data_IF_473500801535
#
_entry.id   IF_473500801535
#
_cell.length_a   1.000
_cell.length_b   1.000
_cell.length_c   1.000
_cell.angle_alpha   90.00
_cell.angle_beta   90.00
_cell.angle_gamma   90.00
#
_symmetry.space_group_name_H-M   'P 1'
#
loop_
_entity.id
_entity.type
_entity.pdbx_description
1 polymer ?
#
# COMPACT_ATOMS: atom_id res chain seq x y z
N UNK A 1 -45.07 79.33 -16.78
CA UNK A 1 -44.92 79.61 -17.83
C UNK A 1 -43.59 79.56 -18.68
N UNK A 2 -44.30 79.11 -20.30
CA UNK A 2 -43.12 79.00 -21.28
C UNK A 2 -42.58 77.95 -21.46
N UNK A 3 -43.02 77.42 -22.74
CA UNK A 3 -42.08 76.66 -23.67
C UNK A 3 -41.22 77.70 -24.55
N UNK A 4 -40.35 77.52 -25.30
CA UNK A 4 -40.13 76.22 -27.00
C UNK A 4 -39.48 75.34 -26.80
N UNK A 5 -39.60 73.86 -27.26
CA UNK A 5 -39.01 73.70 -28.87
C UNK A 5 -37.79 74.26 -29.48
N UNK A 6 -36.66 73.04 -29.62
CA UNK A 6 -36.95 72.33 -31.19
C UNK A 6 -36.04 71.19 -30.99
N UNK A 7 -36.27 69.78 -30.85
CA UNK A 7 -36.12 69.12 -32.80
C UNK A 7 -34.13 69.04 -32.51
N UNK A 8 -33.95 67.89 -32.92
CA UNK A 8 -34.17 66.51 -33.47
C UNK A 8 -33.10 65.90 -34.11
N UNK A 9 -32.46 64.23 -34.00
CA UNK A 9 -31.57 63.31 -34.49
C UNK A 9 -30.27 62.99 -33.42
N UNK A 10 -30.00 61.99 -33.37
CA UNK A 10 -30.52 60.67 -33.89
C UNK A 10 -30.61 59.55 -33.16
N UNK A 11 -31.37 58.76 -33.18
CA UNK A 11 -31.00 57.15 -33.01
C UNK A 11 -30.48 56.59 -31.71
N UNK A 12 -30.86 55.83 -30.80
CA UNK A 12 -30.54 54.64 -30.10
C UNK A 12 -29.47 53.53 -31.10
N UNK A 13 -28.18 53.39 -29.80
CA UNK A 13 -28.03 51.82 -30.20
C UNK A 13 -27.04 51.59 -29.14
N UNK A 14 -27.19 50.83 -27.86
CA UNK A 14 -27.34 49.21 -27.65
C UNK A 14 -25.54 49.40 -27.82
N UNK A 15 -24.82 48.75 -26.74
CA UNK A 15 -23.94 47.70 -26.93
C UNK A 15 -22.79 48.17 -25.46
N UNK A 16 -22.52 48.10 -24.55
CA UNK A 16 -21.34 47.50 -23.70
C UNK A 16 -20.40 46.78 -24.77
N UNK A 17 -19.34 47.35 -24.89
CA UNK A 17 -18.09 46.52 -25.30
C UNK A 17 -16.96 46.89 -24.62
N UNK A 18 -16.61 46.42 -23.83
CA UNK A 18 -15.31 46.34 -23.06
C UNK A 18 -14.03 45.68 -24.39
N UNK A 19 -12.87 46.26 -24.15
CA UNK A 19 -11.83 45.96 -25.29
C UNK A 19 -11.35 46.63 -25.97
N UNK A 20 -9.88 46.70 -26.28
CA UNK A 20 -9.35 45.79 -27.32
C UNK A 20 -7.91 45.73 -26.19
N UNK A 21 -7.72 44.27 -26.04
CA UNK A 21 -7.15 42.70 -26.91
C UNK A 21 -5.72 43.57 -27.28
N UNK A 22 -4.49 43.13 -26.44
CA UNK A 22 -3.35 42.38 -27.40
C UNK A 22 -2.46 42.37 -26.26
N UNK A 23 -2.71 40.35 -25.83
CA UNK A 23 -1.43 39.49 -25.18
C UNK A 23 -1.08 39.89 -24.05
N UNK A 24 -1.44 39.23 -23.41
CA UNK A 24 -0.85 38.85 -21.86
C UNK A 24 0.17 37.94 -22.77
N UNK A 25 0.35 37.21 -23.72
CA UNK A 25 1.42 36.24 -24.00
C UNK A 25 2.69 37.27 -23.63
N UNK A 26 2.87 38.50 -23.79
CA UNK A 26 4.12 39.32 -23.64
C UNK A 26 4.79 39.47 -22.44
N UNK A 27 4.06 39.13 -21.35
CA UNK A 27 4.40 39.68 -19.65
C UNK A 27 4.87 38.04 -19.17
N UNK A 28 4.27 37.28 -20.08
CA UNK A 28 4.86 35.51 -19.28
C UNK A 28 5.90 35.32 -19.71
N UNK A 29 6.54 35.53 -20.85
CA UNK A 29 7.73 35.34 -21.43
C UNK A 29 9.06 36.12 -20.88
N UNK A 30 9.04 36.80 -20.41
CA UNK A 30 9.72 38.11 -19.62
C UNK A 30 10.06 37.41 -17.92
N UNK A 31 9.51 36.91 -17.35
CA UNK A 31 9.67 36.09 -15.94
C UNK A 31 10.84 34.83 -15.87
N UNK A 32 10.44 34.46 -17.34
CA UNK A 32 11.37 33.08 -17.22
C UNK A 32 12.93 33.00 -17.48
N UNK A 33 13.31 34.25 -17.52
CA UNK A 33 14.80 34.80 -18.34
C UNK A 33 15.33 35.25 -16.74
N UNK A 34 14.92 35.38 -15.69
CA UNK A 34 15.78 36.52 -14.82
C UNK A 34 16.16 35.40 -13.36
N UNK A 35 15.27 34.20 -13.66
CA UNK A 35 16.08 32.94 -12.72
C UNK A 35 17.10 32.17 -12.84
N UNK A 36 17.87 32.40 -13.76
CA UNK A 36 19.30 31.79 -13.89
C UNK A 36 20.22 32.16 -14.18
N UNK A 37 20.70 33.58 -13.52
CA UNK A 37 22.18 33.99 -14.03
C UNK A 37 22.32 34.98 -12.64
N UNK A 38 22.55 34.17 -11.68
CA UNK A 38 23.93 34.37 -10.39
C UNK A 38 24.72 33.29 -9.67
N UNK A 39 25.65 32.95 -10.19
CA UNK A 39 26.67 32.31 -9.33
C UNK A 39 27.45 31.96 -10.29
N UNK A 40 28.58 32.71 -10.81
CA UNK A 40 29.74 32.58 -11.15
C UNK A 40 30.82 33.63 -10.28
N UNK A 41 32.15 32.46 -9.81
CA UNK A 41 33.63 33.30 -9.31
C UNK A 41 33.36 33.06 -7.67
N UNK A 42 34.09 32.19 -6.69
CA UNK A 42 35.03 32.40 -6.09
C UNK A 42 35.92 30.69 -6.04
N UNK A 43 36.74 30.60 -6.73
CA UNK A 43 38.08 30.17 -5.94
C UNK A 43 37.77 28.79 -5.68
N UNK A 44 38.74 27.90 -6.71
CA UNK A 44 39.32 26.98 -6.18
C UNK A 44 39.21 24.99 -5.76
N UNK A 45 39.37 24.53 -7.16
CA UNK A 45 39.30 23.03 -6.42
C UNK A 45 39.33 22.73 -8.00
N UNK A 46 40.69 21.73 -8.80
CA UNK A 46 40.40 20.94 -9.64
C UNK A 46 40.20 19.54 -8.89
N UNK A 47 38.68 19.53 -10.07
CA UNK A 47 38.27 18.21 -9.86
C UNK A 47 37.72 17.77 -11.81
N UNK A 48 38.39 17.25 -12.73
CA UNK A 48 38.47 16.84 -13.84
C UNK A 48 37.05 16.32 -13.96
N UNK A 49 36.23 17.15 -14.81
CA UNK A 49 35.35 16.91 -15.55
C UNK A 49 35.73 15.42 -16.57
N UNK A 50 36.25 14.71 -16.28
CA UNK A 50 36.25 13.44 -17.36
C UNK A 50 34.78 13.30 -18.12
N UNK A 51 34.77 13.31 -19.06
CA UNK A 51 33.77 12.66 -19.97
C UNK A 51 34.97 11.58 -19.88
N UNK A 52 33.95 10.22 -19.40
CA UNK A 52 34.04 9.01 -19.64
C UNK A 52 33.27 8.18 -20.58
N UNK A 53 34.81 8.30 -21.56
CA UNK A 53 34.27 7.03 -23.15
C UNK A 53 33.63 5.98 -22.08
N UNK A 54 32.63 5.62 -21.93
CA UNK A 54 31.79 4.53 -21.57
C UNK A 54 32.49 3.17 -22.22
N UNK A 55 33.66 2.87 -22.81
CA UNK A 55 33.78 1.11 -22.75
C UNK A 55 34.82 0.29 -22.06
N UNK A 56 34.49 -0.04 -20.56
CA UNK A 56 34.60 -0.60 -20.22
C UNK A 56 34.10 -1.93 -19.50
N UNK A 57 34.16 -3.01 -19.90
CA UNK A 57 33.22 -4.29 -19.52
C UNK A 57 32.63 -4.46 -18.42
N UNK A 58 33.53 -4.04 -17.02
CA UNK A 58 33.38 -3.35 -15.75
C UNK A 58 32.70 -2.73 -15.15
N UNK A 59 32.21 -1.84 -15.96
CA UNK A 59 31.31 -0.61 -15.73
C UNK A 59 29.52 -1.49 -15.65
N UNK A 60 29.50 -2.18 -17.02
CA UNK A 60 28.11 -3.03 -17.09
C UNK A 60 27.73 -3.97 -16.62
N UNK A 61 28.96 -4.43 -15.80
CA UNK A 61 28.53 -5.48 -14.93
C UNK A 61 28.14 -4.55 -13.32
N UNK A 62 28.77 -3.32 -13.17
CA UNK A 62 28.22 -2.58 -12.08
C UNK A 62 27.05 -2.07 -12.29
N UNK A 63 26.43 -1.76 -13.77
CA UNK A 63 25.11 -1.49 -14.08
C UNK A 63 23.80 -2.40 -13.91
N UNK A 64 24.29 -3.82 -13.61
CA UNK A 64 23.54 -5.13 -13.33
C UNK A 64 23.33 -5.37 -11.47
N UNK A 65 22.76 -4.09 -11.34
CA UNK A 65 23.04 -4.11 -9.79
C UNK A 65 22.27 -5.42 -9.16
N UNK A 66 22.65 -6.44 -8.93
CA UNK A 66 22.17 -8.19 -8.41
C UNK A 66 21.61 -8.05 -7.26
N UNK A 67 22.21 -7.34 -6.42
CA UNK A 67 22.11 -6.89 -4.96
C UNK A 67 20.77 -6.41 -5.14
N UNK A 68 20.71 -5.51 -5.69
CA UNK A 68 18.80 -4.89 -6.06
C UNK A 68 17.87 -5.35 -6.37
N UNK A 69 18.20 -6.42 -7.04
CA UNK A 69 17.24 -7.65 -7.69
C UNK A 69 16.83 -8.31 -6.27
N UNK A 70 17.99 -9.21 -5.90
CA UNK A 70 18.18 -9.61 -4.50
C UNK A 70 17.22 -9.24 -3.72
N UNK A 71 17.39 -7.98 -3.41
CA UNK A 71 16.64 -7.02 -2.06
C UNK A 71 15.10 -7.25 -2.56
N UNK A 72 15.18 -6.93 -3.99
CA UNK A 72 13.31 -6.90 -3.97
C UNK A 72 12.53 -7.98 -4.08
N UNK A 73 13.12 -8.96 -4.30
CA UNK A 73 13.04 -10.15 -4.05
C UNK A 73 13.03 -10.79 -2.41
N UNK A 74 13.77 -10.35 -1.49
CA UNK A 74 13.90 -10.49 -0.06
C UNK A 74 12.90 -10.17 0.60
N UNK A 75 12.73 -8.85 -0.05
CA UNK A 75 11.47 -7.84 0.36
C UNK A 75 10.16 -8.12 -0.27
N UNK A 76 9.96 -8.96 -1.11
CA UNK A 76 8.81 -9.47 -1.35
C UNK A 76 8.80 -10.70 -0.33
N UNK A 77 9.39 -11.56 -0.01
CA UNK A 77 9.13 -12.72 1.13
C UNK A 77 9.20 -11.85 1.96
N UNK A 78 9.61 -11.20 2.80
CA UNK A 78 8.94 -10.79 3.89
C UNK A 78 7.81 -9.74 4.08
N UNK A 79 7.22 -9.31 3.12
CA UNK A 79 6.04 -9.00 3.12
C UNK A 79 5.14 -10.17 2.61
N UNK A 80 5.52 -11.56 2.81
CA UNK A 80 4.63 -12.65 2.93
C UNK A 80 4.45 -12.92 4.06
N UNK A 81 6.03 -13.07 5.10
CA UNK A 81 5.94 -13.73 6.22
C UNK A 81 5.42 -12.45 6.76
N UNK A 82 5.13 -11.06 6.86
CA UNK A 82 4.03 -10.59 7.42
C UNK A 82 2.66 -10.87 7.40
N UNK A 83 2.17 -10.99 6.37
CA UNK A 83 1.33 -11.62 5.75
C UNK A 83 0.87 -12.82 6.68
N UNK A 84 1.42 -13.87 6.82
CA UNK A 84 1.67 -14.99 7.56
C UNK A 84 1.11 -14.75 8.63
N UNK A 85 1.80 -13.67 9.71
CA UNK A 85 2.47 -12.90 10.98
C UNK A 85 0.28 -13.01 11.36
N UNK A 86 -0.21 -12.26 10.53
CA UNK A 86 -1.67 -11.39 10.54
C UNK A 86 -2.64 -12.95 10.46
N UNK A 87 -2.28 -14.01 9.84
CA UNK A 87 -3.20 -15.20 9.57
C UNK A 87 -2.66 -15.98 10.95
N UNK A 88 -3.42 -15.98 11.77
CA UNK A 88 -3.30 -16.90 13.34
C UNK A 88 -4.39 -17.98 13.26
N UNK A 89 -3.93 -19.33 13.28
CA UNK A 89 -4.85 -19.87 13.66
C UNK A 89 -4.87 -20.42 15.12
N UNK A 90 -6.05 -20.71 15.79
CA UNK A 90 -6.43 -21.41 16.92
C UNK A 90 -6.30 -20.42 17.83
N UNK A 91 -6.14 -18.82 17.57
CA UNK A 91 -6.01 -18.09 18.60
C UNK A 91 -6.99 -17.15 17.96
N UNK A 92 -8.06 -16.77 19.20
CA UNK A 92 -9.02 -15.12 19.56
C UNK A 92 -8.78 -14.60 18.54
N UNK A 93 -9.01 -14.30 17.94
CA UNK A 93 -8.80 -12.96 17.14
C UNK A 93 -9.99 -11.53 17.40
N UNK A 94 -8.91 -10.39 18.25
CA UNK A 94 -10.31 -9.99 18.29
C UNK A 94 -11.31 -8.84 17.40
N UNK A 95 -10.67 -9.26 16.06
CA UNK A 95 -11.22 -8.53 15.05
C UNK A 95 -12.61 -9.76 14.54
N UNK A 96 -12.44 -10.87 15.03
CA UNK A 96 -13.84 -11.03 15.34
C UNK A 96 -15.45 -9.94 15.52
N UNK A 97 -15.33 -9.44 16.24
CA UNK A 97 -15.79 -8.75 17.07
C UNK A 97 -16.41 -7.11 16.66
N UNK A 98 -15.16 -6.76 15.19
CA UNK A 98 -15.73 -5.63 15.08
C UNK A 98 -16.56 -5.43 14.36
N UNK A 99 -17.12 -6.51 13.45
CA UNK A 99 -18.55 -6.68 13.06
C UNK A 99 -19.66 -6.29 13.77
N UNK A 100 -19.39 -6.77 14.98
CA UNK A 100 -20.72 -6.39 16.00
C UNK A 100 -20.98 -4.79 15.92
N UNK A 101 -22.05 -4.65 15.93
CA UNK A 101 -22.83 -3.26 16.40
C UNK A 101 -23.84 -2.82 17.27
N UNK A 102 -23.85 -2.41 18.30
CA UNK A 102 -24.30 -1.88 19.72
C UNK A 102 -25.03 -0.89 19.46
N UNK A 103 -26.18 -1.02 19.73
CA UNK A 103 -27.21 0.21 19.65
C UNK A 103 -27.84 0.83 21.51
N UNK A 104 -28.09 1.50 21.20
CA UNK A 104 -28.23 2.73 22.39
C UNK A 104 -28.94 3.93 21.85
N UNK A 105 -29.98 4.02 22.45
CA UNK A 105 -30.88 4.96 22.36
C UNK A 105 -31.04 4.98 20.81
N UNK A 106 -31.06 4.15 20.06
CA UNK A 106 -31.66 4.10 18.75
C UNK A 106 -30.43 4.70 17.45
N UNK A 107 -29.43 4.71 18.29
CA UNK A 107 -28.10 4.73 17.13
C UNK A 107 -27.35 3.64 17.50
N UNK A 108 -26.65 3.51 15.73
CA UNK A 108 -25.36 2.03 16.25
C UNK A 108 -24.31 3.07 16.48
N UNK A 109 -23.46 2.25 17.31
CA UNK A 109 -21.99 2.37 17.37
C UNK A 109 -20.93 1.24 16.65
N UNK A 110 -19.62 1.21 16.75
CA UNK A 110 -18.69 0.18 16.63
C UNK A 110 -18.49 0.09 17.95
N UNK A 111 -18.31 -1.84 18.21
CA UNK A 111 -17.97 -2.14 19.71
C UNK A 111 -16.78 -1.68 20.14
N UNK A 112 -16.08 -1.45 19.02
CA UNK A 112 -14.38 -0.84 19.36
C UNK A 112 -14.73 0.83 20.13
N UNK A 113 -15.30 1.27 19.42
CA UNK A 113 -15.51 3.00 20.21
C UNK A 113 -15.87 2.39 21.67
N UNK A 114 -16.88 1.95 22.10
CA UNK A 114 -17.60 1.37 23.42
C UNK A 114 -16.37 0.92 24.13
N UNK A 115 -15.74 -0.22 23.33
CA UNK A 115 -15.08 -0.77 24.67
C UNK A 115 -13.41 -1.17 24.19
N UNK A 116 -12.59 -1.65 25.19
CA UNK A 116 -11.27 -2.43 24.17
C UNK A 116 -10.98 -3.72 24.68
N UNK A 117 -11.23 -4.58 23.03
CA UNK A 117 -11.17 -5.99 23.39
C UNK A 117 -9.72 -6.16 23.29
N UNK A 118 -8.91 -6.90 24.59
CA UNK A 118 -7.79 -8.25 24.62
C UNK A 118 -8.04 -9.45 24.59
N UNK A 119 -6.57 -10.02 24.35
CA UNK A 119 -6.75 -11.59 24.77
C UNK A 119 -6.27 -12.08 26.14
N UNK A 120 -7.46 -12.42 26.64
CA UNK A 120 -6.97 -13.31 27.91
C UNK A 120 -6.04 -14.49 28.07
N UNK A 121 -6.79 -15.55 27.05
CA UNK A 121 -6.83 -16.79 27.10
C UNK A 121 -6.93 -17.32 25.25
N UNK A 122 -5.79 -18.02 24.87
CA UNK A 122 -5.88 -18.22 23.13
C UNK A 122 -7.22 -18.70 23.05
N UNK A 123 -7.99 -18.85 23.20
CA UNK A 123 -9.69 -19.52 23.39
C UNK A 123 -10.16 -18.08 24.33
N UNK A 124 -10.15 -17.08 24.78
CA UNK A 124 -11.04 -16.05 25.25
C UNK A 124 -10.56 -14.71 25.21
N UNK A 125 -11.24 -13.70 24.98
CA UNK A 125 -11.49 -12.46 24.41
C UNK A 125 -12.07 -11.83 25.60
N UNK A 126 -11.34 -10.90 25.75
CA UNK A 126 -11.69 -9.84 27.14
C UNK A 126 -12.16 -8.53 26.82
N UNK A 127 -13.43 -7.82 26.41
CA UNK A 127 -14.32 -6.96 26.14
C UNK A 127 -14.35 -6.03 27.32
N UNK A 128 -12.94 -4.91 27.95
CA UNK A 128 -13.68 -4.14 28.80
C UNK A 128 -14.29 -2.74 28.63
N UNK A 129 -15.66 -2.61 28.61
CA UNK A 129 -16.49 -1.40 28.21
C UNK A 129 -15.67 -0.22 28.61
N UNK A 130 -15.82 1.07 28.51
CA UNK A 130 -15.35 2.15 28.61
C UNK A 130 -16.28 2.55 29.87
N UNK A 131 -17.96 2.67 29.49
CA UNK A 131 -19.03 2.98 30.51
C UNK A 131 -19.84 1.98 30.82
N UNK A 132 -19.81 1.68 32.18
CA UNK A 132 -20.29 0.49 33.03
C UNK A 132 -22.20 0.43 32.54
N UNK A 133 -22.79 1.76 32.52
CA UNK A 133 -24.41 1.64 31.54
C UNK A 133 -24.37 1.02 30.42
N UNK A 134 -23.34 0.79 29.09
CA UNK A 134 -23.20 -0.11 27.97
C UNK A 134 -22.75 -1.20 28.06
N UNK A 135 -22.79 -1.67 29.33
CA UNK A 135 -21.99 -3.28 29.23
C UNK A 135 -23.59 -4.05 29.22
N UNK A 136 -24.26 -3.81 29.94
CA UNK A 136 -25.51 -4.87 29.04
C UNK A 136 -26.09 -4.83 27.70
N UNK A 137 -25.60 -3.70 27.44
CA UNK A 137 -25.99 -3.33 25.68
C UNK A 137 -25.33 -4.28 24.57
N UNK A 138 -23.77 -3.78 25.45
CA UNK A 138 -22.58 -4.72 24.61
C UNK A 138 -22.77 -6.16 24.35
N UNK A 139 -22.85 -6.74 25.73
CA UNK A 139 -23.43 -8.40 25.92
C UNK A 139 -24.18 -8.44 25.22
N UNK A 140 -25.50 -7.86 25.24
CA UNK A 140 -26.86 -8.58 24.04
C UNK A 140 -26.47 -8.14 22.70
N UNK A 141 -25.30 -7.29 22.28
CA UNK A 141 -24.85 -7.08 20.85
C UNK A 141 -23.92 -8.06 20.25
N UNK A 142 -22.93 -8.76 21.25
CA UNK A 142 -22.10 -9.81 20.98
C UNK A 142 -23.07 -10.94 21.11
N UNK A 143 -24.02 -11.09 21.89
CA UNK A 143 -24.91 -12.27 21.87
C UNK A 143 -25.78 -12.53 19.98
N UNK A 144 -26.18 -11.35 19.91
CA UNK A 144 -27.23 -10.89 18.88
C UNK A 144 -26.39 -10.84 17.31
N UNK A 145 -24.89 -10.79 17.48
CA UNK A 145 -24.73 -10.58 16.45
C UNK A 145 -24.20 -11.78 15.24
N UNK A 146 -25.09 -12.56 15.48
CA UNK A 146 -25.08 -13.97 14.57
C UNK A 146 -23.83 -15.22 14.35
N UNK A 147 -23.12 -14.56 15.06
CA UNK A 147 -21.46 -14.76 15.57
C UNK A 147 -21.42 -16.54 16.59
N UNK A 148 -22.89 -16.34 17.26
CA UNK A 148 -22.84 -17.88 18.10
C UNK A 148 -21.94 -17.83 19.01
N UNK A 149 -21.51 -16.52 19.48
CA UNK A 149 -20.84 -16.77 20.90
C UNK A 149 -21.61 -16.80 22.14
N UNK A 150 -21.31 -16.78 23.06
CA UNK A 150 -21.56 -17.03 24.58
C UNK A 150 -21.48 -16.18 25.79
N UNK A 151 -21.15 -14.66 25.31
CA UNK A 151 -20.59 -13.86 26.23
C UNK A 151 -21.06 -13.97 28.01
N UNK A 152 -19.72 -13.99 28.76
CA UNK A 152 -20.07 -14.23 30.35
C UNK A 152 -19.19 -12.83 30.91
N UNK A 153 -20.27 -12.59 32.08
CA UNK A 153 -19.84 -11.34 32.62
C UNK A 153 -19.15 -11.57 34.05
N UNK A 154 -18.01 -10.92 34.37
CA UNK A 154 -17.02 -10.99 35.35
C UNK A 154 -16.69 -9.83 35.50
N UNK A 155 -17.78 -9.25 36.56
CA UNK A 155 -17.48 -8.05 37.30
C UNK A 155 -17.61 -7.05 36.61
N UNK A 156 -16.34 -6.44 35.85
CA UNK A 156 -16.07 -5.29 35.31
C UNK A 156 -16.22 -5.70 33.61
N UNK A 157 -15.45 -6.84 33.22
CA UNK A 157 -14.95 -7.18 31.69
C UNK A 157 -16.44 -8.31 31.25
N UNK A 158 -16.01 -7.95 29.56
CA UNK A 158 -17.20 -9.33 29.74
C UNK A 158 -16.29 -10.32 28.94
N UNK A 159 -16.10 -11.94 28.89
CA UNK A 159 -15.82 -12.57 28.92
C UNK A 159 -16.07 -12.94 27.35
N UNK A 160 -15.79 -13.53 26.39
CA UNK A 160 -16.34 -13.92 25.32
C UNK A 160 -15.46 -15.68 24.78
N UNK A 161 -16.16 -16.38 25.13
CA UNK A 161 -15.23 -17.71 24.56
C UNK A 161 -15.55 -17.76 23.09
N UNK A 162 -14.51 -18.33 22.36
CA UNK A 162 -14.23 -18.28 20.91
C UNK A 162 -14.31 -19.85 20.85
N UNK A 163 -15.01 -20.39 20.17
CA UNK A 163 -15.25 -21.72 19.54
C UNK A 163 -14.20 -22.14 19.08
N UNK A 164 -13.69 -22.89 19.11
CA UNK A 164 -12.50 -23.91 17.83
C UNK A 164 -12.92 -23.97 16.56
N UNK A 165 -11.53 -23.06 15.85
CA UNK A 165 -12.04 -23.36 14.39
C UNK A 165 -12.39 -24.83 13.83
N UNK A 166 -13.47 -25.24 13.47
CA UNK A 166 -14.60 -26.00 12.48
C UNK A 166 -13.02 -26.34 11.51
N UNK A 167 -13.05 -27.62 10.72
CA UNK A 167 -12.50 -27.99 9.52
C UNK A 167 -13.00 -27.21 8.15
N UNK A 168 -13.73 -26.73 8.29
CA UNK A 168 -14.95 -25.88 6.78
C UNK A 168 -13.59 -24.35 7.05
N UNK A 169 -13.48 -23.61 8.22
CA UNK A 169 -13.14 -22.45 8.67
C UNK A 169 -11.40 -22.19 8.27
N UNK A 170 -10.86 -23.81 8.82
CA UNK A 170 -9.26 -24.15 8.86
C UNK A 170 -9.04 -24.20 7.10
N UNK A 171 -10.17 -25.05 5.92
CA UNK A 171 -9.82 -25.10 4.70
C UNK A 171 -10.25 -23.95 4.05
N UNK A 172 -10.51 -22.93 4.52
CA UNK A 172 -11.25 -21.40 4.39
C UNK A 172 -9.49 -20.59 4.32
N UNK A 173 -9.29 -20.95 5.77
CA UNK A 173 -7.90 -20.12 6.00
C UNK A 173 -6.67 -20.60 5.19
N UNK A 174 -6.46 -22.51 5.13
CA UNK A 174 -5.51 -22.87 4.23
C UNK A 174 -6.06 -22.27 2.09
N UNK A 175 -7.11 -22.02 2.00
CA UNK A 175 -7.17 -21.72 0.60
C UNK A 175 -6.57 -20.29 0.35
N UNK A 176 -7.05 -19.27 1.30
CA UNK A 176 -6.36 -18.06 1.66
C UNK A 176 -4.77 -17.81 1.44
N UNK A 177 -4.00 -18.37 2.39
CA UNK A 177 -2.90 -18.89 2.49
C UNK A 177 -2.32 -19.26 0.57
N UNK A 178 -2.91 -19.95 0.38
CA UNK A 178 -2.88 -20.56 -1.32
C UNK A 178 -2.64 -19.07 -1.91
N UNK A 179 -3.69 -18.99 -1.96
CA UNK A 179 -3.90 -17.27 -2.97
C UNK A 179 -3.26 -16.35 -2.65
N UNK A 180 -2.30 -15.77 -1.43
CA UNK A 180 -1.30 -15.31 -0.88
C UNK A 180 -0.15 -15.39 -1.74
N UNK A 181 0.03 -16.68 -2.04
CA UNK A 181 1.44 -17.31 -1.71
C UNK A 181 1.08 -17.27 -3.69
N UNK A 182 0.20 -17.21 -4.58
CA UNK A 182 0.27 -16.79 -5.77
C UNK A 182 0.48 -15.61 -6.41
N UNK A 183 -0.21 -15.11 -5.36
CA UNK A 183 0.06 -13.38 -5.78
C UNK A 183 1.67 -13.19 -5.54
N UNK A 184 2.44 -13.79 -4.31
CA UNK A 184 4.23 -13.54 -4.62
C UNK A 184 5.03 -13.91 -5.56
N UNK A 185 4.10 -15.43 -5.74
CA UNK A 185 5.15 -16.08 -6.86
C UNK A 185 5.18 -15.20 -7.99
N UNK A 186 3.49 -14.66 -8.54
CA UNK A 186 3.69 -13.82 -9.72
C UNK A 186 4.49 -12.63 -9.57
N UNK A 187 4.94 -11.89 -8.49
CA UNK A 187 5.48 -10.69 -7.95
C UNK A 187 7.28 -11.32 -8.34
N UNK A 188 7.48 -12.04 -7.65
CA UNK A 188 8.66 -12.67 -8.40
C UNK A 188 9.14 -13.19 -9.77
N UNK A 189 7.98 -13.34 -10.35
CA UNK A 189 7.67 -13.79 -12.07
C UNK A 189 8.12 -12.52 -12.51
N UNK A 190 7.35 -11.27 -12.41
CA UNK A 190 7.77 -9.99 -12.75
C UNK A 190 8.91 -8.92 -11.93
N UNK A 191 9.47 -9.56 -11.20
CA UNK A 191 10.97 -8.72 -10.56
C UNK A 191 12.37 -9.75 -11.56
N UNK A 192 11.44 -11.40 -11.85
CA UNK A 192 12.77 -11.65 -12.71
C UNK A 192 12.31 -11.10 -14.67
N UNK A 193 11.49 -10.87 -14.92
CA UNK A 193 11.21 -10.20 -16.24
C UNK A 193 11.55 -8.92 -16.42
N UNK A 194 11.39 -8.39 -15.40
CA UNK A 194 12.17 -6.72 -15.34
C UNK A 194 13.94 -6.98 -15.45
N UNK A 195 14.48 -8.00 -14.34
CA UNK A 195 16.16 -8.15 -14.63
C UNK A 195 16.36 -8.64 -16.20
N UNK A 196 15.55 -9.68 -16.47
CA UNK A 196 15.99 -10.05 -18.07
C UNK A 196 15.77 -9.26 -18.77
N UNK A 197 14.73 -7.95 -18.86
CA UNK A 197 14.58 -7.11 -19.84
C UNK A 197 16.05 -5.90 -19.61
N UNK A 198 16.41 -5.62 -18.36
CA UNK A 198 17.38 -5.27 -17.85
C UNK A 198 18.93 -6.03 -19.12
N UNK A 199 19.07 -7.28 -18.72
CA UNK A 199 20.31 -7.50 -18.98
C UNK A 199 19.67 -7.71 -20.96
N UNK A 200 18.96 -7.72 -21.43
CA UNK A 200 18.93 -7.78 -23.07
C UNK A 200 18.90 -6.24 -23.52
N UNK A 201 18.70 -5.20 -22.77
CA UNK A 201 19.22 -4.06 -22.89
C UNK A 201 20.76 -3.95 -23.08
N UNK A 202 21.34 -4.41 -22.07
CA UNK A 202 22.74 -4.32 -21.34
C UNK A 202 23.74 -5.19 -22.95
N UNK A 203 22.95 -6.23 -23.10
CA UNK A 203 23.25 -7.05 -24.34
C UNK A 203 23.85 -6.64 -25.58
N UNK A 204 23.41 -5.33 -25.46
CA UNK A 204 23.88 -4.70 -26.97
C UNK A 204 25.39 -4.23 -26.77
N UNK A 205 25.50 -3.98 -25.57
CA UNK A 205 26.69 -2.96 -24.80
C UNK A 205 27.92 -3.87 -24.45
N UNK A 206 27.46 -4.96 -23.70
CA UNK A 206 27.98 -6.20 -23.37
C UNK A 206 28.52 -7.40 -23.45
N UNK A 207 29.56 -8.08 -23.60
CA UNK A 207 30.03 -9.44 -24.07
C UNK A 207 29.11 -10.07 -23.62
N UNK A 208 28.87 -11.32 -24.68
CA UNK A 208 28.03 -12.03 -24.57
C UNK A 208 28.16 -13.37 -23.21
N UNK A 209 29.04 -13.80 -22.63
CA UNK A 209 29.63 -14.51 -22.03
C UNK A 209 29.08 -14.05 -20.67
N UNK A 210 29.12 -13.16 -20.27
CA UNK A 210 29.05 -12.30 -18.88
C UNK A 210 27.51 -11.90 -19.07
N UNK A 211 27.05 -11.71 -19.61
CA UNK A 211 24.85 -11.92 -19.66
C UNK A 211 24.99 -13.10 -19.90
N UNK A 212 25.31 -13.73 -20.00
CA UNK A 212 24.80 -15.72 -20.24
C UNK A 212 25.14 -15.97 -18.56
N UNK A 213 26.48 -15.51 -17.73
CA UNK A 213 26.87 -15.31 -16.26
C UNK A 213 25.33 -15.00 -15.56
N UNK A 214 25.33 -13.96 -15.50
CA UNK A 214 24.16 -12.82 -15.26
C UNK A 214 22.65 -13.49 -15.20
N UNK A 215 22.37 -14.12 -16.69
CA UNK A 215 21.07 -14.91 -16.81
C UNK A 215 20.85 -16.20 -15.87
N UNK A 216 21.77 -16.85 -15.82
CA UNK A 216 22.12 -17.94 -15.03
C UNK A 216 22.12 -17.65 -13.86
N UNK A 217 22.56 -17.14 -13.03
CA UNK A 217 22.38 -16.36 -11.18
C UNK A 217 20.74 -15.83 -11.07
N UNK A 218 20.56 -14.86 -12.08
CA UNK A 218 19.10 -14.35 -11.87
C UNK A 218 17.90 -15.86 -11.99
N UNK A 219 18.31 -16.64 -12.48
CA UNK A 219 17.18 -17.95 -12.52
C UNK A 219 17.84 -18.48 -10.98
N UNK A 220 18.85 -19.10 -10.90
CA UNK A 220 19.18 -19.62 -9.70
C UNK A 220 18.66 -19.15 -8.72
N UNK A 221 18.67 -17.46 -8.40
CA UNK A 221 18.07 -16.51 -7.67
C UNK A 221 16.53 -17.43 -7.31
N UNK A 222 16.24 -17.07 -8.24
CA UNK A 222 14.41 -17.30 -8.51
C UNK A 222 14.13 -18.30 -7.88
N UNK A 223 15.18 -19.42 -8.70
CA UNK A 223 14.54 -20.70 -7.81
C UNK A 223 14.68 -21.14 -6.74
N UNK A 224 15.80 -20.72 -5.77
CA UNK A 224 16.12 -20.48 -4.47
C UNK A 224 14.79 -20.03 -3.75
N UNK A 225 14.13 -18.42 -4.03
CA UNK A 225 13.41 -17.94 -3.54
C UNK A 225 11.62 -18.75 -3.80
N UNK A 226 11.65 -19.31 -5.33
CA UNK A 226 10.09 -20.23 -5.17
C UNK A 226 10.53 -21.32 -4.63
N UNK A 227 11.33 -21.84 -4.06
CA UNK A 227 11.59 -22.84 -3.29
C UNK A 227 11.36 -22.85 -1.38
N UNK A 228 12.21 -21.30 -1.03
CA UNK A 228 11.34 -20.88 -0.22
C UNK A 228 10.22 -20.85 0.16
N UNK A 229 9.62 -20.04 -0.56
CA UNK A 229 8.38 -19.81 -0.98
C UNK A 229 7.53 -21.15 -0.68
N UNK A 230 7.49 -22.28 -1.36
CA UNK A 230 6.70 -23.52 -0.98
C UNK A 230 7.25 -23.95 0.56
N UNK A 231 8.22 -23.90 0.95
CA UNK A 231 8.51 -24.49 2.38
C UNK A 231 7.77 -23.59 3.47
N UNK A 232 7.72 -21.93 3.21
CA UNK A 232 7.06 -21.00 4.27
C UNK A 232 5.32 -22.22 3.65
N UNK A 233 5.27 -22.18 2.75
CA UNK A 233 3.52 -22.43 2.38
C UNK A 233 3.40 -23.82 3.16
N UNK A 234 4.08 -25.08 3.24
CA UNK A 234 3.68 -25.83 3.42
C UNK A 234 4.21 -25.70 5.33
N UNK A 235 4.49 -25.08 5.98
CA UNK A 235 4.96 -24.84 7.20
C UNK A 235 3.59 -24.55 7.56
N UNK A 236 3.39 -23.21 7.27
CA UNK A 236 2.15 -22.35 7.54
C UNK A 236 0.45 -23.60 7.27
N UNK A 237 0.91 -24.29 5.76
CA UNK A 237 -0.60 -25.21 5.63
C UNK A 237 -0.60 -26.34 6.81
N UNK A 238 0.33 -26.98 7.63
CA UNK A 238 0.75 -27.80 8.32
C UNK A 238 0.40 -27.11 9.85
N UNK A 239 0.82 -26.10 10.31
CA UNK A 239 0.20 -24.95 11.67
C UNK A 239 -1.21 -25.08 11.47
N UNK A 240 -1.79 -24.69 10.37
CA UNK A 240 -3.27 -24.51 10.15
C UNK A 240 -4.11 -25.80 10.31
N UNK A 241 -3.54 -27.39 10.00
CA UNK A 241 -4.23 -28.30 9.88
C UNK A 241 -4.18 -29.51 11.26
N UNK A 242 -2.70 -28.32 11.61
CA UNK A 242 -3.31 -29.30 13.20
C UNK A 242 -4.11 -28.16 14.08
#
# INVERSE_FOLDING_TARGET
MATPTLSRLLTRHVGVLYTPTESLALRWQQQQQRGYAKKIKKKGGASTATESNINTAEDIARAFDEKKLQDRMDGTITSLKESFKTLRVGRANPAILDSVRVRIDGSNYSLRDLAQVTIRDPQTLLVSVHDSEFRSAVDKSIRESGLNLNPVIDNEMIRVPVPKPTKESRDKMAKSVSQMSEQVKSKIRNIRQDGMKQLKQDSKIAPADEIKRLEKMVQTLTDKHNKNIDELIKTKVKEIQS
#
